data_IF_342853944113
#
_entry.id   IF_342853944113
#
_cell.length_a   1.000
_cell.length_b   1.000
_cell.length_c   1.000
_cell.angle_alpha   90.00
_cell.angle_beta   90.00
_cell.angle_gamma   90.00
#
_symmetry.space_group_name_H-M   'P 1'
#
loop_
_entity.id
_entity.type
_entity.pdbx_description
1 polymer ?
#
# COMPACT_ATOMS: atom_id res chain seq x y z
N UNK A 1 5.58 -26.42 30.24
CA UNK A 1 5.18 -25.27 30.35
C UNK A 1 5.27 -24.05 29.49
N UNK A 2 3.98 -23.52 28.74
CA UNK A 2 4.31 -23.13 27.05
C UNK A 2 4.76 -21.49 27.59
N UNK A 3 5.82 -20.73 27.07
CA UNK A 3 6.49 -19.18 27.43
C UNK A 3 4.72 -18.20 26.59
N UNK A 4 4.91 -16.98 27.07
CA UNK A 4 4.23 -16.03 26.94
C UNK A 4 4.19 -16.06 25.43
N UNK A 5 5.38 -16.20 24.94
CA UNK A 5 5.42 -15.83 23.43
C UNK A 5 4.75 -17.18 22.97
N UNK A 6 4.72 -18.09 22.86
CA UNK A 6 3.84 -19.24 22.23
C UNK A 6 2.43 -18.72 22.30
N UNK A 7 1.82 -18.51 23.20
CA UNK A 7 0.56 -18.39 23.50
C UNK A 7 -0.01 -17.00 22.25
N UNK A 8 0.81 -15.92 22.71
CA UNK A 8 0.90 -14.50 21.52
C UNK A 8 0.96 -15.20 20.17
N UNK A 9 2.09 -16.08 19.79
CA UNK A 9 2.14 -16.96 18.57
C UNK A 9 0.58 -17.26 18.17
N UNK A 10 0.65 -18.77 19.09
CA UNK A 10 -0.73 -19.38 18.51
C UNK A 10 -1.98 -18.95 18.43
N UNK A 11 -2.14 -17.52 18.49
CA UNK A 11 -3.10 -16.79 19.03
C UNK A 11 -3.25 -15.72 17.27
N UNK A 12 -1.87 -15.27 16.89
CA UNK A 12 -1.64 -15.14 16.24
C UNK A 12 -1.95 -15.77 14.65
N UNK A 13 -1.25 -17.26 14.87
CA UNK A 13 -1.77 -18.41 13.81
C UNK A 13 -3.49 -18.52 13.48
N UNK A 14 -3.78 -18.37 14.34
CA UNK A 14 -5.21 -18.78 14.53
C UNK A 14 -5.81 -17.23 13.75
N UNK A 15 -5.89 -15.91 14.77
CA UNK A 15 -6.18 -14.94 13.69
C UNK A 15 -5.67 -14.63 12.37
N UNK A 16 -4.92 -14.98 11.80
CA UNK A 16 -4.85 -15.39 10.73
C UNK A 16 -4.56 -16.10 9.83
N UNK A 17 -5.53 -17.61 9.71
CA UNK A 17 -5.69 -18.35 9.14
C UNK A 17 -4.49 -19.10 8.93
N UNK A 18 -3.34 -18.81 9.83
CA UNK A 18 -1.73 -19.03 9.16
C UNK A 18 -1.73 -20.97 9.13
N UNK A 19 -0.84 -21.34 8.10
CA UNK A 19 -0.35 -22.79 8.11
C UNK A 19 0.49 -23.43 7.65
N UNK A 20 1.29 -24.12 8.21
CA UNK A 20 2.70 -24.35 7.58
C UNK A 20 3.17 -25.68 7.53
N UNK A 21 3.22 -26.09 6.28
CA UNK A 21 3.46 -28.11 6.32
C UNK A 21 4.45 -28.70 7.03
N UNK A 22 5.36 -27.71 7.46
CA UNK A 22 6.86 -28.56 8.32
C UNK A 22 6.42 -27.88 9.83
N UNK A 23 7.30 -28.81 11.04
CA UNK A 23 7.24 -28.35 12.00
C UNK A 23 8.76 -27.39 11.94
N UNK A 24 9.87 -27.43 11.23
CA UNK A 24 11.01 -26.88 10.80
C UNK A 24 10.32 -25.51 10.59
N UNK A 25 9.48 -25.48 9.66
CA UNK A 25 8.78 -23.80 8.97
C UNK A 25 8.11 -23.60 10.27
N UNK A 26 6.93 -24.09 10.90
CA UNK A 26 6.43 -23.55 12.16
C UNK A 26 7.63 -23.09 13.03
N UNK A 27 8.27 -23.80 13.42
CA UNK A 27 9.45 -22.85 14.30
C UNK A 27 10.23 -21.64 13.64
N UNK A 28 10.65 -22.17 12.76
CA UNK A 28 10.81 -20.81 11.84
C UNK A 28 10.22 -19.62 11.45
N UNK A 29 9.00 -19.38 11.61
CA UNK A 29 7.79 -18.59 11.49
C UNK A 29 7.67 -17.89 12.93
N UNK A 30 7.62 -19.27 14.38
CA UNK A 30 7.73 -18.50 15.58
C UNK A 30 8.73 -17.62 15.96
N UNK A 31 10.33 -17.98 15.45
CA UNK A 31 11.06 -17.33 15.72
C UNK A 31 11.59 -16.12 15.21
N UNK A 32 10.63 -15.55 13.57
CA UNK A 32 10.57 -14.23 13.26
C UNK A 32 9.24 -13.39 14.27
N UNK A 33 8.41 -14.22 14.44
CA UNK A 33 7.46 -13.19 15.18
C UNK A 33 7.97 -12.74 16.61
N UNK A 34 8.80 -14.06 17.40
CA UNK A 34 9.21 -13.53 18.62
C UNK A 34 10.48 -12.21 18.63
N UNK A 35 10.72 -12.20 17.21
CA UNK A 35 12.24 -11.20 17.04
C UNK A 35 11.38 -10.16 17.05
N UNK A 36 10.16 -10.01 16.24
CA UNK A 36 8.81 -8.65 15.97
C UNK A 36 8.48 -8.32 17.01
N UNK A 37 8.10 -9.14 17.97
CA UNK A 37 7.58 -9.21 19.46
C UNK A 37 8.13 -8.24 20.28
N UNK A 38 9.99 -8.79 20.46
CA UNK A 38 10.74 -8.32 20.96
C UNK A 38 11.15 -6.44 20.87
N UNK A 39 11.34 -6.25 19.28
CA UNK A 39 11.09 -5.21 18.64
C UNK A 39 10.16 -4.17 19.14
N UNK A 40 9.08 -4.53 18.76
CA UNK A 40 7.72 -3.86 18.90
C UNK A 40 7.35 -3.18 20.38
N UNK A 41 7.82 -4.16 21.78
CA UNK A 41 7.65 -3.47 22.96
C UNK A 41 8.78 -2.91 23.35
N UNK A 42 10.18 -2.81 22.87
CA UNK A 42 10.97 -2.15 22.65
C UNK A 42 10.91 -0.73 22.23
N UNK A 43 9.90 -0.47 20.86
CA UNK A 43 9.62 0.76 20.59
C UNK A 43 8.52 1.43 21.21
N UNK A 44 7.53 0.27 21.91
CA UNK A 44 6.10 0.91 22.50
C UNK A 44 6.46 1.41 24.13
N UNK A 45 7.48 0.85 24.67
CA UNK A 45 7.98 1.25 25.84
C UNK A 45 8.77 2.42 26.11
N UNK A 46 9.01 2.87 24.31
CA UNK A 46 10.42 4.31 24.40
C UNK A 46 9.71 5.44 24.52
N UNK A 47 9.72 6.01 25.88
CA UNK A 47 9.54 7.59 25.76
C UNK A 47 9.13 8.51 24.34
N UNK A 48 10.31 8.54 23.82
CA UNK A 48 10.76 9.44 22.93
C UNK A 48 9.42 8.74 21.26
N UNK A 49 9.06 7.91 21.49
CA UNK A 49 7.73 7.83 20.10
C UNK A 49 6.77 7.98 20.64
N UNK A 50 5.99 8.92 19.79
CA UNK A 50 4.47 9.07 19.77
C UNK A 50 3.66 8.25 19.00
N UNK A 51 3.95 7.07 18.83
CA UNK A 51 3.09 6.05 18.67
C UNK A 51 3.80 4.83 18.89
N UNK A 52 2.28 3.71 18.94
CA UNK A 52 2.83 2.71 18.99
C UNK A 52 2.68 1.44 17.59
N UNK A 53 3.11 0.57 18.32
CA UNK A 53 2.97 -0.61 17.09
C UNK A 53 2.88 -2.16 17.19
N UNK A 54 1.89 -2.66 16.69
CA UNK A 54 1.46 -4.25 17.07
C UNK A 54 1.46 -5.20 15.85
N UNK A 55 1.46 -6.42 15.70
CA UNK A 55 1.44 -8.07 15.06
C UNK A 55 0.38 -7.45 14.17
N UNK A 56 0.53 -7.61 12.77
CA UNK A 56 0.19 -7.91 11.84
C UNK A 56 0.15 -8.87 10.86
N UNK A 57 -0.64 -8.92 9.75
CA UNK A 57 -0.50 -10.67 8.84
C UNK A 57 1.07 -10.50 8.33
N UNK A 58 1.92 -9.90 8.38
CA UNK A 58 3.26 -10.28 8.02
C UNK A 58 4.37 -10.16 8.99
N UNK A 59 3.51 -10.62 10.62
CA UNK A 59 4.16 -10.72 11.60
C UNK A 59 5.42 -12.07 11.44
N UNK A 60 5.15 -12.89 10.61
CA UNK A 60 5.43 -14.17 10.39
C UNK A 60 6.62 -14.16 9.53
N UNK A 61 6.66 -13.06 8.30
CA UNK A 61 7.48 -12.85 7.30
C UNK A 61 8.86 -12.86 7.29
N UNK A 62 9.61 -13.85 6.82
CA UNK A 62 10.70 -13.61 6.33
C UNK A 62 11.24 -12.27 5.25
N UNK A 63 11.75 -11.29 4.88
CA UNK A 63 12.90 -10.72 3.97
C UNK A 63 12.50 -10.63 2.73
N UNK A 64 13.08 -12.09 2.14
CA UNK A 64 12.31 -12.67 0.50
C UNK A 64 10.66 -12.32 0.83
N UNK A 65 10.12 -12.56 1.61
CA UNK A 65 8.01 -12.24 1.32
C UNK A 65 7.77 -10.80 1.72
N UNK A 66 8.97 -10.39 2.46
CA UNK A 66 8.88 -8.57 2.78
C UNK A 66 9.06 -8.22 1.40
N UNK A 67 10.17 -8.24 0.39
CA UNK A 67 10.50 -7.92 -0.64
C UNK A 67 9.20 -8.35 -1.94
N UNK A 68 8.71 -9.00 -1.52
CA UNK A 68 7.43 -9.14 -2.52
C UNK A 68 6.20 -8.22 -2.45
N UNK A 69 6.27 -7.01 -1.66
CA UNK A 69 5.80 -6.08 -1.12
C UNK A 69 6.24 -4.85 -1.94
N UNK A 70 7.68 -4.71 -1.87
CA UNK A 70 8.24 -3.63 -2.66
C UNK A 70 8.21 -3.52 -3.51
N UNK A 71 7.27 -3.09 -4.34
CA UNK A 71 7.48 -3.00 -6.15
C UNK A 71 7.98 -1.38 -6.12
N UNK A 72 8.21 -0.78 -6.05
CA UNK A 72 8.87 0.00 -6.57
C UNK A 72 10.14 0.27 -7.90
N UNK A 73 10.34 1.34 -8.59
CA UNK A 73 11.08 0.53 -9.99
C UNK A 73 11.41 1.67 -10.22
N UNK A 74 12.35 2.27 -10.35
CA UNK A 74 12.97 3.78 -10.82
C UNK A 74 12.59 3.80 -12.20
N UNK A 75 11.41 5.14 -12.68
CA UNK A 75 11.28 5.46 -14.08
C UNK A 75 12.16 6.94 -14.02
N UNK A 76 12.26 7.07 -15.27
CA UNK A 76 12.89 8.64 -15.33
C UNK A 76 11.76 9.14 -16.65
N UNK A 77 11.01 9.86 -16.32
CA UNK A 77 10.05 10.63 -17.12
C UNK A 77 10.46 11.96 -17.33
N UNK A 78 11.94 12.30 -17.37
CA UNK A 78 13.06 13.29 -18.32
C UNK A 78 11.38 14.85 -17.36
N UNK A 79 11.13 14.50 -16.85
CA UNK A 79 10.62 16.00 -16.04
C UNK A 79 10.90 15.81 -14.83
N UNK A 80 11.25 17.42 -14.49
CA UNK A 80 11.56 18.26 -13.34
C UNK A 80 10.13 18.93 -13.44
N UNK A 81 9.09 18.79 -12.07
CA UNK A 81 8.16 19.90 -12.30
C UNK A 81 8.91 20.20 -10.53
N UNK A 82 9.39 21.21 -10.65
CA UNK A 82 9.21 22.12 -9.21
C UNK A 82 8.41 23.40 -9.30
N UNK A 83 6.71 23.02 -8.90
CA UNK A 83 6.17 24.58 -8.55
C UNK A 83 6.69 24.81 -7.24
N UNK A 84 6.93 26.17 -7.13
CA UNK A 84 7.60 26.78 -6.51
C UNK A 84 6.09 27.49 -5.99
N UNK A 85 5.37 27.02 -4.63
CA UNK A 85 4.61 28.15 -4.96
C UNK A 85 4.86 28.77 -3.42
N UNK A 86 4.93 30.25 -3.24
CA UNK A 86 5.24 30.83 -2.85
C UNK A 86 4.15 31.65 -1.90
N UNK A 87 2.71 31.09 -1.60
CA UNK A 87 1.44 31.39 -0.84
C UNK A 87 1.79 31.17 0.66
N UNK A 88 1.51 32.41 1.59
CA UNK A 88 1.50 31.59 2.95
C UNK A 88 1.19 30.71 3.00
N UNK A 89 1.45 29.44 4.05
CA UNK A 89 1.06 28.11 3.93
C UNK A 89 0.76 28.42 5.80
N UNK A 90 -0.61 27.12 6.03
CA UNK A 90 -0.77 26.94 7.35
C UNK A 90 0.63 26.52 8.51
N UNK A 91 0.16 26.84 9.38
CA UNK A 91 1.14 26.32 10.80
C UNK A 91 1.12 24.98 10.40
N UNK A 92 -0.36 24.32 10.19
CA UNK A 92 -0.50 22.76 9.90
C UNK A 92 -1.92 22.12 9.15
N UNK A 93 -1.40 21.40 8.77
CA UNK A 93 -2.69 21.10 7.96
C UNK A 93 -2.78 19.03 8.01
N UNK A 94 -4.33 18.82 8.35
CA UNK A 94 -4.16 17.60 8.52
C UNK A 94 -5.64 17.05 7.22
N UNK A 95 -5.06 16.81 6.03
CA UNK A 95 -5.55 16.16 5.06
C UNK A 95 -6.67 14.85 5.20
N UNK A 96 -6.60 14.32 6.46
CA UNK A 96 -7.42 13.33 7.10
C UNK A 96 -8.93 13.55 7.53
N UNK A 97 -8.43 15.17 8.33
CA UNK A 97 -9.48 15.57 8.55
C UNK A 97 -10.47 16.81 8.23
N UNK A 98 -10.05 16.86 6.74
CA UNK A 98 -10.35 17.73 5.96
C UNK A 98 -11.34 16.78 4.98
N UNK A 99 -11.35 15.43 4.95
CA UNK A 99 -11.72 14.71 4.25
C UNK A 99 -11.28 14.26 2.96
N UNK A 100 -9.86 14.53 2.74
CA UNK A 100 -9.36 14.28 1.51
C UNK A 100 -8.66 13.04 1.57
N UNK A 101 -8.81 12.22 2.18
CA UNK A 101 -7.55 10.96 2.02
C UNK A 101 -8.73 9.80 2.12
N UNK A 102 -8.48 8.45 1.77
CA UNK A 102 -9.43 7.37 1.19
C UNK A 102 -9.08 6.57 2.69
N UNK A 103 -9.72 5.60 3.65
CA UNK A 103 -9.64 4.65 4.69
C UNK A 103 -8.29 3.88 3.65
N UNK A 104 -7.47 3.17 5.04
CA UNK A 104 -6.42 2.61 4.74
C UNK A 104 -6.70 1.06 3.95
N UNK A 105 -6.26 1.32 2.86
CA UNK A 105 -5.89 0.06 1.28
C UNK A 105 -5.12 -0.99 1.67
N UNK A 106 -5.27 -2.48 1.54
CA UNK A 106 -4.11 -2.99 1.49
C UNK A 106 -3.54 -4.08 -0.12
N UNK A 107 -2.73 -3.61 -0.27
CA UNK A 107 -2.10 -4.01 -1.45
C UNK A 107 -1.96 -5.64 -1.46
N UNK A 108 -2.46 -6.19 -0.12
CA UNK A 108 -1.91 -8.10 0.27
C UNK A 108 -0.66 -8.43 -0.94
N UNK A 109 -0.42 -9.61 -1.15
CA UNK A 109 1.22 -10.36 -1.54
C UNK A 109 1.25 -10.15 -3.09
N UNK A 110 1.08 -8.40 -3.57
CA UNK A 110 1.19 -8.29 -4.68
C UNK A 110 2.23 -6.48 -4.64
N UNK A 111 3.01 -6.76 -5.22
CA UNK A 111 3.90 -5.67 -4.94
C UNK A 111 3.56 -4.22 -5.78
N UNK A 112 2.66 -4.18 -5.49
CA UNK A 112 1.60 -2.74 -6.08
C UNK A 112 1.76 -1.65 -5.45
N UNK A 113 2.85 -1.47 -4.57
CA UNK A 113 2.76 -0.02 -3.64
C UNK A 113 2.74 1.12 -4.31
N UNK A 114 3.37 0.99 -5.62
CA UNK A 114 3.48 2.05 -6.87
C UNK A 114 1.85 2.60 -7.07
N UNK A 115 1.10 1.87 -7.43
CA UNK A 115 -0.20 1.99 -7.78
C UNK A 115 -0.79 2.47 -6.86
N UNK A 116 -1.28 2.10 -4.92
CA UNK A 116 -1.46 2.55 -4.26
C UNK A 116 -1.38 3.89 -3.84
N UNK A 117 0.10 4.19 -3.84
CA UNK A 117 0.68 5.83 -4.13
C UNK A 117 0.05 6.38 -4.88
N UNK A 118 0.15 5.97 -5.97
CA UNK A 118 -0.39 6.98 -7.03
C UNK A 118 -1.89 7.24 -6.59
N UNK A 119 -2.58 6.28 -6.57
CA UNK A 119 -4.15 6.89 -6.25
C UNK A 119 -4.36 7.50 -5.33
N UNK A 120 -3.58 7.39 -4.28
CA UNK A 120 -4.04 7.89 -2.95
C UNK A 120 -3.28 9.31 -3.61
N UNK A 121 -2.39 9.72 -4.23
CA UNK A 121 -1.82 10.91 -4.43
C UNK A 121 -2.99 11.60 -5.65
N UNK A 122 -3.38 10.62 -6.57
CA UNK A 122 -4.89 11.41 -6.98
C UNK A 122 -6.32 11.83 -6.79
N UNK A 123 -6.35 10.43 -5.81
CA UNK A 123 -7.66 11.16 -4.57
C UNK A 123 -7.41 11.87 -3.83
N UNK A 124 -6.62 12.33 -3.38
CA UNK A 124 -6.33 13.89 -2.70
C UNK A 124 -6.14 15.42 -3.66
N UNK A 125 -5.94 14.95 -5.02
CA UNK A 125 -5.59 16.04 -5.91
C UNK A 125 -7.27 16.13 -6.46
N UNK A 126 -7.58 14.80 -6.41
CA UNK A 126 -9.41 15.17 -7.01
C UNK A 126 -9.55 15.83 -6.07
N UNK A 127 -9.39 15.66 -4.88
CA UNK A 127 -10.39 15.98 -3.22
C UNK A 127 -9.88 17.87 -3.60
N UNK A 128 -8.94 18.33 -3.88
CA UNK A 128 -8.85 19.19 -3.56
C UNK A 128 -9.31 20.07 -4.69
N UNK A 129 -9.22 19.60 -6.24
CA UNK A 129 -9.86 20.41 -7.00
C UNK A 129 -11.44 20.52 -7.10
N UNK A 130 -11.83 19.02 -6.98
CA UNK A 130 -13.62 18.97 -7.16
C UNK A 130 -14.40 19.12 -6.07
N UNK A 131 -13.52 19.22 -4.44
CA UNK A 131 -14.32 19.42 -3.42
C UNK A 131 -15.22 17.79 -2.73
N UNK A 132 -14.77 16.70 -3.71
CA UNK A 132 -15.52 15.23 -3.59
C UNK A 132 -14.11 14.49 -3.37
N UNK A 133 -14.31 13.29 -2.50
CA UNK A 133 -13.26 12.38 -2.37
C UNK A 133 -14.20 10.98 -2.98
N UNK A 134 -13.00 10.64 -4.23
CA UNK A 134 -13.09 9.85 -4.84
C UNK A 134 -12.24 8.42 -4.44
N UNK A 135 -12.56 6.52 -4.50
CA UNK A 135 -11.68 6.00 -4.51
C UNK A 135 -11.19 5.38 -6.13
N UNK A 136 -10.04 5.58 -6.56
CA UNK A 136 -9.46 5.45 -7.58
C UNK A 136 -8.72 3.91 -7.43
N UNK A 137 -9.10 3.03 -9.00
CA UNK A 137 -8.45 1.71 -8.83
C UNK A 137 -7.40 1.60 -8.79
N UNK A 138 -6.35 0.99 -8.33
CA UNK A 138 -5.11 0.23 -8.32
C UNK A 138 -4.88 -0.61 -9.39
N UNK A 139 -5.94 -1.86 -9.35
CA UNK A 139 -6.08 -2.60 -10.21
C UNK A 139 -6.16 -2.73 -11.84
N UNK A 140 -6.57 -1.11 -12.08
CA UNK A 140 -6.73 -0.60 -13.39
C UNK A 140 -4.80 -0.51 -13.43
N UNK A 141 -4.05 0.44 -12.49
CA UNK A 141 -3.08 0.46 -13.10
C UNK A 141 -2.27 -0.46 -13.11
N UNK A 142 -2.64 -1.87 -12.49
CA UNK A 142 -1.73 -3.45 -12.05
C UNK A 142 -1.67 -3.85 -13.45
N UNK A 143 -3.01 -3.86 -14.35
CA UNK A 143 -3.52 -4.59 -15.67
C UNK A 143 -2.78 -4.03 -16.71
N UNK A 144 -3.36 -2.43 -16.65
CA UNK A 144 -3.15 -1.37 -17.55
C UNK A 144 -1.90 -0.85 -18.36
N UNK A 145 -1.41 -0.13 -16.62
CA UNK A 145 -0.11 0.59 -17.20
C UNK A 145 0.87 0.01 -17.76
N UNK A 146 1.19 0.33 -18.86
CA UNK A 146 2.90 -0.29 -19.30
C UNK A 146 3.74 0.20 -19.66
N UNK A 147 4.12 1.58 -18.53
CA UNK A 147 4.81 2.85 -19.08
C UNK A 147 5.60 2.39 -17.78
N UNK A 148 6.72 1.15 -18.23
CA UNK A 148 7.69 1.13 -17.22
C UNK A 148 7.09 0.21 -15.94
N UNK A 149 5.92 -0.31 -16.62
CA UNK A 149 4.95 -1.21 -15.03
C UNK A 149 5.03 -2.52 -15.48
N UNK A 150 5.14 -3.13 -14.34
CA UNK A 150 5.24 -4.75 -14.64
C UNK A 150 4.08 -5.46 -13.58
N UNK A 151 2.81 -4.51 -13.07
CA UNK A 151 1.65 -4.90 -12.54
C UNK A 151 2.40 -5.59 -10.72
N UNK A 152 2.01 -6.77 -10.68
CA UNK A 152 2.59 -6.98 -9.24
C UNK A 152 3.86 -7.66 -9.79
N UNK A 153 4.54 -6.96 -10.16
CA UNK A 153 6.33 -7.08 -9.94
C UNK A 153 7.35 -6.24 -9.90
N UNK A 154 6.15 -4.91 -9.81
CA UNK A 154 6.32 -3.45 -9.74
C UNK A 154 6.06 -2.39 -10.14
N UNK A 155 6.28 -0.97 -10.29
CA UNK A 155 6.46 -0.02 -10.99
C UNK A 155 6.68 1.30 -10.69
N UNK A 156 6.32 2.27 -11.12
CA UNK A 156 6.64 3.69 -10.32
C UNK A 156 5.31 4.57 -10.69
N UNK A 157 5.34 5.14 -9.78
CA UNK A 157 4.46 6.67 -9.44
C UNK A 157 4.38 7.46 -10.70
N UNK A 158 5.91 7.64 -11.07
CA UNK A 158 5.89 8.39 -12.03
C UNK A 158 5.24 7.90 -13.21
N UNK A 159 5.53 6.83 -13.36
CA UNK A 159 4.59 6.24 -15.13
C UNK A 159 3.10 6.32 -14.71
N UNK A 160 2.93 6.02 -13.94
CA UNK A 160 0.97 5.97 -13.25
C UNK A 160 0.69 7.24 -13.98
N UNK A 161 1.19 8.74 -13.37
CA UNK A 161 0.64 9.88 -13.33
C UNK A 161 1.00 9.56 -14.92
N UNK A 162 1.66 9.87 -15.67
CA UNK A 162 2.11 9.74 -16.84
C UNK A 162 1.00 9.21 -17.96
N UNK A 163 1.14 8.00 -17.46
CA UNK A 163 -0.19 6.78 -17.99
C UNK A 163 -1.64 7.31 -17.65
N UNK A 164 -2.00 8.47 -16.70
CA UNK A 164 -2.98 8.90 -16.26
C UNK A 164 -3.24 10.21 -17.49
N UNK A 165 -2.06 10.61 -17.79
CA UNK A 165 -2.33 11.81 -18.70
C UNK A 165 -3.59 11.58 -20.10
N UNK A 166 -3.17 10.24 -20.37
CA UNK A 166 -3.33 10.11 -21.31
C UNK A 166 -4.98 8.59 -21.69
N UNK A 167 -5.38 8.16 -20.24
CA UNK A 167 -6.21 7.67 -19.63
C UNK A 167 -6.99 7.96 -18.70
N UNK A 168 -8.39 7.34 -18.92
CA UNK A 168 -9.15 8.06 -17.63
C UNK A 168 -8.97 7.37 -16.42
N UNK A 169 -8.95 7.36 -15.38
CA UNK A 169 -9.01 6.91 -13.90
C UNK A 169 -10.35 6.08 -13.44
N UNK A 170 -10.41 4.71 -13.53
CA UNK A 170 -11.38 3.86 -13.00
C UNK A 170 -11.56 3.93 -11.67
N UNK A 171 -13.14 3.97 -11.63
CA UNK A 171 -13.45 4.16 -9.73
C UNK A 171 -13.15 2.46 -8.92
N UNK A 172 -12.74 2.66 -7.95
CA UNK A 172 -12.25 1.43 -6.96
C UNK A 172 -13.65 0.62 -7.26
N UNK A 173 -15.25 0.70 -7.63
CA UNK A 173 -16.63 0.27 -7.51
C UNK A 173 -16.33 -0.65 -8.77
N UNK A 174 -15.54 0.39 -9.73
CA UNK A 174 -16.37 -0.14 -11.31
C UNK A 174 -14.62 -1.26 -11.41
N UNK A 175 -14.06 -0.76 -11.05
CA UNK A 175 -12.67 -1.66 -11.17
C UNK A 175 -11.71 -2.41 -9.69
N UNK A 176 -12.84 -3.15 -9.33
CA UNK A 176 -11.84 -3.73 -7.83
C UNK A 176 -10.79 -4.34 -7.70
N UNK A 177 -9.80 -3.87 -6.69
CA UNK A 177 -8.16 -4.84 -6.44
C UNK A 177 -8.62 -5.72 -6.17
N UNK A 178 -7.58 -6.98 -6.87
CA UNK A 178 -7.54 -8.33 -6.86
C UNK A 178 -6.17 -8.88 -6.19
N UNK A 179 -5.49 -8.58 -5.97
CA UNK A 179 -4.03 -8.30 -5.94
C UNK A 179 -3.20 -9.31 -6.50
N UNK A 180 -3.73 -9.14 -8.01
CA UNK A 180 -2.94 -9.91 -9.10
C UNK A 180 -2.61 -9.67 -10.45
N UNK A 181 -1.67 -10.16 -11.44
CA UNK A 181 -2.01 -9.44 -12.83
C UNK A 181 -3.25 -9.80 -13.11
N UNK A 182 -4.21 -9.37 -13.75
CA UNK A 182 -5.08 -9.33 -14.98
C UNK A 182 -5.14 -8.33 -16.28
N UNK A 183 -5.90 -8.73 -17.25
CA UNK A 183 -6.03 -8.23 -18.19
C UNK A 183 -6.69 -7.05 -18.13
N UNK A 184 -6.46 -6.00 -18.93
CA UNK A 184 -6.58 -4.52 -18.42
C UNK A 184 -8.15 -4.65 -19.72
N UNK A 185 -9.08 -4.22 -18.55
CA UNK A 185 -10.27 -4.40 -19.09
C UNK A 185 -10.74 -2.56 -19.53
N UNK A 186 -10.49 -2.46 -20.78
CA UNK A 186 -10.56 -0.76 -21.77
C UNK A 186 -11.94 -0.33 -22.07
N UNK A 187 -12.95 -1.36 -21.59
CA UNK A 187 -14.31 -1.39 -21.85
C UNK A 187 -15.48 -0.15 -20.59
N UNK A 188 -14.29 -0.12 -19.49
CA UNK A 188 -15.26 1.04 -18.37
C UNK A 188 -14.94 2.34 -18.85
N UNK A 189 -15.95 3.16 -18.35
CA UNK A 189 -15.71 4.48 -18.89
C UNK A 189 -15.06 4.99 -17.72
N UNK A 190 -13.90 5.34 -17.67
CA UNK A 190 -13.21 6.20 -16.25
C UNK A 190 -14.29 7.54 -16.15
N UNK A 191 -13.84 8.25 -15.34
CA UNK A 191 -14.73 9.50 -14.61
C UNK A 191 -14.30 10.45 -15.70
N UNK A 192 -14.98 10.89 -16.66
CA UNK A 192 -15.05 12.17 -17.87
C UNK A 192 -14.63 13.24 -16.79
N UNK A 193 -13.95 13.93 -17.64
CA UNK A 193 -13.59 15.16 -17.17
C UNK A 193 -14.95 16.05 -17.70
N UNK A 194 -16.06 16.18 -17.06
CA UNK A 194 -16.91 17.05 -17.29
C UNK A 194 -16.72 18.70 -16.57
#
# INVERSE_FOLDING_TARGET
>A
MLAAIDFKFIAHVAKHNLSWATVEEFNARKAIFAAHDEAMEKINNDPLHTYTVDHNEFSTWNEREMDRLRGWKQFNSGRNAIVEDNAPTADSVNWVTKGAVTPVKNQGQCGSCWAFSSTGALEGAYFIANGTLQSFSEQQLVDCDKNGSMGCSGGSMEGAFQWYEDNMADLESDYPYKGVNGTCNTSLAGLTND
#
